data_IF_599955052879
#
_entry.id   IF_599955052879
#
_cell.length_a   1.000
_cell.length_b   1.000
_cell.length_c   1.000
_cell.angle_alpha   90.00
_cell.angle_beta   90.00
_cell.angle_gamma   90.00
#
_symmetry.space_group_name_H-M   'P 1'
#
loop_
_entity.id
_entity.type
_entity.pdbx_description
1 polymer ?
#
# COMPACT_ATOMS: atom_id res chain seq x y z
N UNK A 1 -10.05 -0.74 13.04
CA UNK A 1 -8.69 -0.78 13.38
C UNK A 1 -9.34 -2.54 13.96
N UNK A 2 -9.04 -3.67 12.96
CA UNK A 2 -8.46 -4.88 13.44
C UNK A 2 -7.24 -5.29 14.11
N UNK A 3 -7.49 -6.34 15.09
CA UNK A 3 -5.87 -6.65 15.62
C UNK A 3 -5.42 -7.38 14.87
N UNK A 4 -6.26 -8.42 13.68
CA UNK A 4 -5.36 -8.78 13.19
C UNK A 4 -4.68 -7.75 12.10
N UNK A 5 -5.40 -6.86 11.42
CA UNK A 5 -4.52 -5.88 10.66
C UNK A 5 -3.42 -5.10 11.14
N UNK A 6 -3.61 -4.51 12.35
CA UNK A 6 -2.25 -4.46 12.88
C UNK A 6 -1.15 -5.35 12.97
N UNK A 7 -1.47 -6.45 13.31
CA UNK A 7 -0.52 -7.76 13.35
C UNK A 7 0.12 -7.85 12.12
N UNK A 8 -0.70 -8.09 10.82
CA UNK A 8 -0.22 -8.20 9.67
C UNK A 8 0.78 -6.65 8.88
N UNK A 9 0.60 -5.88 9.56
CA UNK A 9 1.32 -4.75 9.39
C UNK A 9 2.32 -4.83 10.24
N UNK A 10 2.55 -5.01 11.38
CA UNK A 10 3.92 -5.24 12.19
C UNK A 10 4.70 -6.06 11.79
N UNK A 11 3.81 -7.12 11.36
CA UNK A 11 4.72 -8.18 10.95
C UNK A 11 5.49 -8.27 9.27
N UNK A 12 4.95 -7.46 8.58
CA UNK A 12 4.95 -7.18 7.48
C UNK A 12 6.19 -6.29 7.57
N UNK A 13 6.49 -5.39 9.04
CA UNK A 13 7.61 -4.24 8.54
C UNK A 13 8.74 -4.52 9.31
N UNK A 14 8.69 -5.69 10.27
CA UNK A 14 9.45 -6.67 11.21
C UNK A 14 10.37 -7.68 9.82
N UNK A 15 9.64 -8.23 8.85
CA UNK A 15 10.46 -8.92 7.85
C UNK A 15 11.30 -7.87 6.65
N UNK A 16 10.57 -6.93 7.28
CA UNK A 16 11.38 -5.60 5.91
C UNK A 16 12.40 -5.20 6.78
N UNK A 17 12.40 -4.94 7.90
CA UNK A 17 13.75 -4.74 8.59
C UNK A 17 14.70 -5.57 8.57
N UNK A 18 14.74 -7.11 8.67
CA UNK A 18 15.19 -7.91 8.93
C UNK A 18 15.74 -8.65 7.60
N UNK A 19 15.26 -7.93 6.46
CA UNK A 19 15.88 -8.18 5.00
C UNK A 19 16.84 -7.33 4.52
N UNK A 20 16.28 -5.84 4.69
CA UNK A 20 17.23 -4.44 4.98
C UNK A 20 18.49 -4.53 5.46
N UNK A 21 19.05 -5.33 6.98
CA UNK A 21 19.56 -5.23 7.82
C UNK A 21 19.52 -4.19 8.71
N UNK A 22 18.38 -3.54 9.02
CA UNK A 22 18.39 -1.89 9.22
C UNK A 22 17.29 -2.43 9.75
N UNK A 23 16.92 -0.99 11.27
CA UNK A 23 15.64 -0.47 11.74
C UNK A 23 15.07 -0.02 10.53
N UNK A 24 13.70 -0.19 10.14
CA UNK A 24 12.95 0.93 9.44
C UNK A 24 12.66 2.33 9.93
N UNK A 25 12.70 3.30 8.99
CA UNK A 25 12.77 4.58 10.05
C UNK A 25 11.33 5.43 9.17
N UNK A 26 10.62 5.83 9.77
CA UNK A 26 9.94 6.79 9.44
C UNK A 26 9.98 8.04 8.92
N UNK A 27 9.14 8.82 7.87
CA UNK A 27 9.65 10.04 7.68
C UNK A 27 9.06 10.86 8.21
N UNK A 28 9.71 12.34 8.44
CA UNK A 28 9.36 12.76 9.34
C UNK A 28 8.22 13.63 8.67
N UNK A 29 7.11 14.30 9.89
CA UNK A 29 6.04 15.22 9.02
C UNK A 29 6.22 16.80 8.47
N UNK A 30 5.45 17.07 8.08
CA UNK A 30 5.90 18.42 7.87
C UNK A 30 5.90 19.52 8.70
N UNK A 31 6.58 20.56 9.13
CA UNK A 31 6.84 21.29 10.14
C UNK A 31 5.46 22.32 10.39
N UNK A 32 4.67 22.23 9.76
CA UNK A 32 3.08 22.69 9.37
C UNK A 32 1.92 21.78 10.58
N UNK A 33 1.20 22.67 11.24
CA UNK A 33 0.05 21.93 12.28
C UNK A 33 -0.42 20.68 11.79
N UNK A 34 -0.75 19.93 13.28
CA UNK A 34 -1.30 18.87 12.96
C UNK A 34 -2.43 18.85 12.32
N UNK A 35 -3.10 17.73 10.82
CA UNK A 35 -4.26 18.08 10.04
C UNK A 35 -5.33 18.24 10.95
N UNK A 36 -6.72 18.82 10.40
CA UNK A 36 -7.81 18.65 11.10
C UNK A 36 -8.48 16.81 10.60
N UNK A 37 -9.33 16.81 11.17
CA UNK A 37 -9.86 15.10 11.51
C UNK A 37 -10.17 15.18 9.81
N UNK A 38 -11.22 16.63 9.51
CA UNK A 38 -11.85 16.62 8.16
C UNK A 38 -10.63 16.78 7.12
N UNK A 39 -9.38 17.08 7.30
CA UNK A 39 -8.40 16.93 6.07
C UNK A 39 -7.66 15.75 5.75
N UNK A 40 -7.59 14.75 7.57
CA UNK A 40 -6.96 13.80 7.52
C UNK A 40 -8.16 12.59 6.58
N UNK A 41 -9.15 13.41 6.75
CA UNK A 41 -10.48 11.85 6.55
C UNK A 41 -10.32 11.91 4.55
N UNK A 42 -10.32 13.37 4.34
CA UNK A 42 -10.77 13.87 2.81
C UNK A 42 -9.16 12.97 2.36
N UNK A 43 -7.99 13.27 3.03
CA UNK A 43 -6.93 12.96 2.05
C UNK A 43 -6.80 11.18 2.15
N UNK A 44 -6.97 10.32 3.11
CA UNK A 44 -7.12 8.78 3.20
C UNK A 44 -8.65 8.23 2.39
N UNK A 45 -9.87 9.16 2.53
CA UNK A 45 -10.81 9.22 1.18
C UNK A 45 -10.59 9.12 -0.09
N UNK A 46 -9.46 9.78 -0.20
CA UNK A 46 -8.85 9.79 -2.19
C UNK A 46 -7.78 8.75 -2.09
N UNK A 47 -7.09 8.22 -1.05
CA UNK A 47 -6.39 7.18 -1.69
C UNK A 47 -7.08 5.99 -1.36
N UNK A 48 -8.50 5.73 -0.73
CA UNK A 48 -9.36 4.82 -0.71
C UNK A 48 -10.22 4.47 -2.09
N UNK A 49 -10.84 5.68 -2.57
CA UNK A 49 -11.47 5.95 -4.08
C UNK A 49 -10.14 5.59 -4.95
N UNK A 50 -9.13 6.37 -5.07
CA UNK A 50 -8.16 5.53 -6.06
C UNK A 50 -7.91 3.87 -6.08
N UNK A 51 -7.75 3.37 -4.77
CA UNK A 51 -7.79 2.09 -4.59
C UNK A 51 -8.79 1.38 -5.24
N UNK A 52 -9.87 1.61 -4.66
CA UNK A 52 -11.43 0.77 -5.26
C UNK A 52 -11.51 1.11 -6.46
N UNK A 53 -11.26 2.06 -7.57
CA UNK A 53 -11.07 2.81 -9.05
C UNK A 53 -10.45 1.79 -9.54
N UNK A 54 -9.30 1.65 -9.26
CA UNK A 54 -8.44 0.64 -10.18
C UNK A 54 -8.24 -0.63 -9.88
N UNK A 55 -8.67 -1.10 -8.65
CA UNK A 55 -9.06 -2.07 -8.48
C UNK A 55 -10.38 -2.96 -9.45
N UNK A 56 -11.49 -1.93 -9.53
CA UNK A 56 -12.70 -2.34 -9.84
C UNK A 56 -12.59 -2.19 -11.63
N UNK A 57 -11.14 -1.31 -12.24
CA UNK A 57 -10.79 -1.43 -13.59
C UNK A 57 -9.86 -2.66 -14.16
N UNK A 58 -9.43 -3.20 -12.98
CA UNK A 58 -8.49 -4.38 -13.18
C UNK A 58 -9.37 -5.51 -13.44
N UNK A 59 -10.61 -5.29 -12.82
CA UNK A 59 -11.74 -6.74 -12.49
C UNK A 59 -12.74 -6.41 -13.66
N UNK A 60 -12.32 -5.63 -14.57
CA UNK A 60 -12.81 -5.79 -15.88
C UNK A 60 -12.14 -5.81 -16.65
N UNK A 61 -11.13 -5.31 -16.82
CA UNK A 61 -10.29 -5.02 -18.17
C UNK A 61 -8.33 -6.73 -18.12
N UNK A 62 -8.40 -7.19 -17.11
CA UNK A 62 -7.02 -7.87 -16.22
C UNK A 62 -6.24 -7.42 -17.71
N UNK A 63 -5.63 -6.33 -17.56
CA UNK A 63 -4.91 -6.04 -18.52
C UNK A 63 -3.54 -5.81 -18.14
N UNK A 64 -3.47 -5.56 -16.75
CA UNK A 64 -1.97 -5.66 -15.64
C UNK A 64 -1.04 -6.38 -15.67
N UNK A 65 -1.00 -7.56 -16.61
CA UNK A 65 -0.14 -8.83 -15.63
C UNK A 65 0.99 -8.91 -17.32
N UNK A 66 1.98 -9.91 -16.25
CA UNK A 66 3.28 -10.07 -17.12
C UNK A 66 3.58 -11.76 -16.78
N UNK A 67 3.30 -12.96 -17.69
CA UNK A 67 3.36 -13.93 -17.68
C UNK A 67 2.42 -14.78 -17.27
N UNK A 68 1.20 -14.05 -17.15
CA UNK A 68 -0.03 -14.17 -16.34
C UNK A 68 -0.01 -13.92 -14.53
N UNK A 69 1.23 -13.46 -14.47
CA UNK A 69 0.78 -12.39 -12.76
C UNK A 69 0.40 -11.09 -13.16
N UNK A 70 -0.47 -10.78 -11.91
CA UNK A 70 -0.96 -9.28 -11.99
C UNK A 70 0.09 -8.09 -11.49
N UNK A 71 0.23 -7.04 -12.12
CA UNK A 71 1.78 -6.23 -11.72
C UNK A 71 0.89 -5.04 -10.92
N UNK A 72 0.53 -5.46 -9.76
CA UNK A 72 0.35 -4.08 -8.69
C UNK A 72 0.71 -2.72 -8.98
N UNK A 73 2.14 -2.68 -9.56
CA UNK A 73 2.71 -1.30 -9.81
C UNK A 73 2.34 -0.65 -10.96
N UNK A 74 2.05 -1.25 -11.93
CA UNK A 74 1.08 -1.02 -12.98
C UNK A 74 -0.36 -0.63 -13.34
N UNK A 75 -0.95 -1.97 -12.69
CA UNK A 75 -2.30 -1.10 -12.24
C UNK A 75 -2.59 -0.24 -11.42
N UNK A 76 -1.67 -0.03 -9.96
CA UNK A 76 -1.91 1.03 -9.13
C UNK A 76 -1.24 2.18 -9.29
N UNK A 77 -1.09 2.55 -10.50
CA UNK A 77 -0.03 3.79 -10.92
C UNK A 77 -0.19 5.26 -10.37
N UNK A 78 -1.59 5.66 -10.85
CA UNK A 78 -2.59 7.04 -10.21
C UNK A 78 -2.02 6.55 -8.32
N UNK A 79 -2.56 5.39 -7.81
CA UNK A 79 -2.24 5.59 -5.78
C UNK A 79 -0.62 5.95 -6.14
N UNK A 80 0.17 4.81 -6.43
CA UNK A 80 1.46 5.43 -5.72
C UNK A 80 2.04 6.63 -6.34
N UNK A 81 1.73 7.51 -7.22
CA UNK A 81 1.91 8.61 -7.34
C UNK A 81 0.98 9.26 -6.17
N UNK A 82 0.00 9.12 -5.79
CA UNK A 82 -0.70 9.68 -4.91
C UNK A 82 -0.07 10.05 -3.53
N UNK A 83 0.74 8.31 -3.02
CA UNK A 83 1.41 7.54 -1.61
C UNK A 83 2.91 9.27 -1.99
N UNK A 84 3.58 9.08 -3.08
CA UNK A 84 4.34 9.78 -3.70
C UNK A 84 4.54 11.11 -3.18
N UNK A 85 3.45 11.76 -3.27
CA UNK A 85 2.97 13.31 -3.27
C UNK A 85 2.96 13.55 -1.95
N UNK A 86 2.10 12.42 -0.98
CA UNK A 86 2.56 12.52 0.34
C UNK A 86 3.40 12.53 0.83
N UNK A 87 4.42 12.02 0.57
CA UNK A 87 5.62 11.48 1.12
C UNK A 87 7.01 12.59 0.71
N UNK A 88 6.48 13.64 -0.57
CA UNK A 88 7.37 14.56 -1.00
C UNK A 88 7.97 15.41 -0.29
N UNK A 89 9.04 15.76 0.08
CA UNK A 89 9.79 15.92 0.92
C UNK A 89 11.05 16.84 0.39
N UNK A 90 10.99 17.03 -0.86
CA UNK A 90 11.41 18.06 -2.12
C UNK A 90 10.64 18.28 -2.81
N UNK A 91 11.06 19.92 -3.17
CA UNK A 91 10.22 20.38 -4.13
C UNK A 91 11.49 21.03 -5.31
N UNK A 92 10.57 21.55 -6.20
CA UNK A 92 12.07 22.07 -7.17
C UNK A 92 12.20 24.17 -6.75
N UNK A 93 13.13 24.65 -7.33
CA UNK A 93 13.00 25.59 -6.65
C UNK A 93 12.35 26.84 -7.24
N UNK A 94 11.68 27.03 -7.89
CA UNK A 94 10.58 27.68 -8.55
C UNK A 94 8.97 27.18 -7.89
N UNK A 95 9.31 26.44 -6.82
CA UNK A 95 7.41 26.30 -6.64
C UNK A 95 7.37 27.06 -5.83
N UNK A 96 5.98 27.04 -6.00
CA UNK A 96 5.36 28.55 -5.47
C UNK A 96 4.45 28.14 -4.10
N UNK A 97 5.05 26.81 -3.62
CA UNK A 97 4.75 26.29 -2.38
C UNK A 97 5.68 25.35 -1.49
N UNK A 98 5.87 25.43 -0.67
CA UNK A 98 7.14 24.49 -0.06
C UNK A 98 6.46 22.90 0.03
N UNK A 99 7.67 22.00 0.11
CA UNK A 99 6.79 20.79 0.07
C UNK A 99 5.97 20.35 1.57
N UNK A 100 5.21 19.41 1.81
CA UNK A 100 4.57 19.29 2.69
C UNK A 100 3.69 17.57 2.97
N UNK A 101 5.15 17.13 3.29
CA UNK A 101 5.13 15.68 3.20
C UNK A 101 3.82 15.19 4.61
N UNK A 102 3.18 14.21 4.57
CA UNK A 102 1.99 13.44 5.15
C UNK A 102 2.43 12.01 5.44
N UNK A 103 3.29 11.91 6.00
CA UNK A 103 3.50 10.64 6.69
C UNK A 103 2.30 9.80 7.41
N UNK A 104 1.91 10.52 8.25
CA UNK A 104 1.04 10.12 9.35
C UNK A 104 -0.23 9.59 7.95
N UNK A 105 -0.86 10.58 7.02
CA UNK A 105 -1.52 10.04 6.51
C UNK A 105 -1.53 8.56 5.35
N UNK A 106 0.05 7.78 5.01
CA UNK A 106 0.61 6.84 4.39
C UNK A 106 0.45 6.40 5.33
N UNK A 107 0.57 6.11 6.89
CA UNK A 107 0.22 5.47 7.53
C UNK A 107 -1.05 4.81 8.28
N UNK A 108 -1.87 5.68 7.48
CA UNK A 108 -3.57 5.17 8.31
C UNK A 108 -4.14 4.51 6.50
N UNK A 109 -3.21 4.70 5.29
CA UNK A 109 -3.36 4.29 4.29
C UNK A 109 -2.78 2.82 4.45
N UNK A 110 -1.91 2.63 4.79
CA UNK A 110 -1.17 1.46 4.70
C UNK A 110 -2.19 0.48 6.16
N UNK A 111 -2.65 0.95 6.75
CA UNK A 111 -3.10 0.18 7.97
C UNK A 111 -4.97 0.02 7.07
N UNK A 112 -5.53 0.96 6.16
CA UNK A 112 -6.92 0.80 5.12
C UNK A 112 -6.32 -0.71 4.53
N UNK A 113 -5.16 -0.51 3.72
CA UNK A 113 -5.17 -1.65 2.81
C UNK A 113 -4.75 -2.60 3.28
N UNK A 114 -4.03 -2.92 4.96
CA UNK A 114 -3.99 -4.16 5.87
C UNK A 114 -5.18 -5.31 6.56
N UNK A 115 -6.48 -4.14 6.22
CA UNK A 115 -7.97 -4.19 6.97
C UNK A 115 -8.23 -5.24 5.60
N UNK A 116 -8.24 -4.22 4.31
CA UNK A 116 -8.70 -4.91 3.05
C UNK A 116 -7.67 -6.28 2.64
N UNK A 117 -6.86 -6.50 2.80
CA UNK A 117 -5.97 -7.79 3.19
C UNK A 117 -6.84 -8.99 3.85
N UNK A 118 -7.48 -8.59 4.84
CA UNK A 118 -7.89 -9.20 5.96
C UNK A 118 -8.92 -9.38 5.62
N UNK A 119 -9.91 -8.56 5.20
CA UNK A 119 -11.15 -8.62 4.32
C UNK A 119 -11.12 -9.85 3.24
N UNK A 120 -10.31 -9.29 2.49
CA UNK A 120 -10.17 -10.33 1.32
C UNK A 120 -9.63 -11.75 1.66
N UNK A 121 -9.12 -11.53 2.64
CA UNK A 121 -8.76 -13.33 3.39
C UNK A 121 -10.01 -13.87 3.35
N UNK A 122 -10.78 -13.27 4.39
CA UNK A 122 -11.95 -13.73 5.09
C UNK A 122 -13.09 -14.29 4.46
N UNK A 123 -13.39 -13.64 3.15
CA UNK A 123 -13.97 -13.94 1.68
C UNK A 123 -13.34 -15.23 1.11
N UNK A 124 -12.03 -15.71 0.76
CA UNK A 124 -11.56 -16.85 0.39
C UNK A 124 -11.82 -18.06 1.29
N UNK A 125 -11.81 -17.82 2.40
CA UNK A 125 -12.38 -18.65 3.87
C UNK A 125 -13.86 -19.33 3.58
N UNK A 126 -14.49 -18.37 2.96
CA UNK A 126 -15.98 -18.78 2.81
C UNK A 126 -16.56 -18.74 1.04
N UNK A 127 -15.63 -18.90 0.31
CA UNK A 127 -15.90 -18.76 -1.03
C UNK A 127 -16.71 -20.20 -1.93
N UNK A 128 -17.74 -20.12 -2.84
CA UNK A 128 -18.01 -20.80 -3.49
C UNK A 128 -17.21 -20.89 -4.77
N UNK A 129 -17.21 -21.73 -5.63
CA UNK A 129 -16.48 -22.26 -6.63
C UNK A 129 -16.72 -21.03 -8.00
N UNK A 130 -16.59 -20.16 -8.38
CA UNK A 130 -16.48 -18.97 -9.09
C UNK A 130 -15.71 -17.59 -8.98
N UNK A 131 -16.37 -17.80 -7.50
CA UNK A 131 -15.82 -15.74 -6.87
C UNK A 131 -14.65 -16.60 -6.18
N UNK A 132 -14.04 -17.52 -6.03
CA UNK A 132 -12.23 -17.80 -5.30
C UNK A 132 -11.40 -16.46 -6.30
N UNK A 133 -11.42 -17.18 -7.71
CA UNK A 133 -9.88 -16.99 -8.15
C UNK A 133 -10.05 -15.08 -8.53
N UNK A 134 -11.32 -14.65 -8.61
CA UNK A 134 -11.24 -13.11 -8.45
C UNK A 134 -10.61 -12.48 -6.92
N UNK A 135 -11.47 -13.23 -6.31
CA UNK A 135 -10.95 -12.31 -4.99
C UNK A 135 -9.48 -12.86 -4.82
N UNK A 136 -8.62 -14.35 -4.87
CA UNK A 136 -7.58 -14.29 -4.33
C UNK A 136 -6.70 -13.37 -5.37
N UNK A 137 -7.21 -12.92 -6.74
CA UNK A 137 -6.54 -12.23 -7.68
C UNK A 137 -6.30 -10.85 -6.95
N UNK A 138 -7.40 -10.17 -6.32
CA UNK A 138 -7.71 -8.89 -5.65
C UNK A 138 -6.35 -8.84 -4.45
N UNK A 139 -6.52 -9.83 -3.69
CA UNK A 139 -6.02 -10.38 -2.69
C UNK A 139 -4.45 -9.88 -3.12
N UNK A 140 -3.74 -10.59 -4.07
CA UNK A 140 -2.63 -10.83 -4.69
C UNK A 140 -1.87 -9.40 -5.02
N UNK A 141 -2.98 -8.20 -5.24
CA UNK A 141 -2.76 -6.89 -5.88
C UNK A 141 -2.27 -5.90 -4.78
N UNK A 142 -3.77 -6.65 -3.82
CA UNK A 142 -3.71 -5.49 -2.75
C UNK A 142 -2.24 -5.82 -1.98
N UNK A 143 -1.98 -7.02 -1.56
CA UNK A 143 -1.06 -7.65 -0.69
C UNK A 143 0.47 -7.29 -1.47
N UNK A 144 0.67 -7.06 -2.55
CA UNK A 144 1.07 -5.99 -3.47
C UNK A 144 1.44 -4.60 -3.25
N UNK A 145 0.45 -4.29 -3.30
CA UNK A 145 0.03 -2.64 -3.05
C UNK A 145 1.19 -1.88 -2.23
N UNK A 146 0.44 -3.17 -0.78
CA UNK A 146 0.60 -2.71 0.43
C UNK A 146 2.44 -2.80 0.95
N UNK A 147 2.69 -3.56 -0.07
CA UNK A 147 4.58 -3.37 0.12
C UNK A 147 5.13 -2.17 -0.86
N UNK A 148 5.18 -1.89 -1.91
CA UNK A 148 4.96 -0.75 -2.11
C UNK A 148 4.80 0.53 -1.26
N UNK A 149 3.38 0.47 -1.05
CA UNK A 149 3.34 1.46 -0.08
C UNK A 149 4.50 1.46 1.11
N UNK A 150 4.95 0.38 1.90
CA UNK A 150 5.90 0.30 3.02
C UNK A 150 6.91 0.73 2.72
N UNK A 151 7.57 0.55 1.37
CA UNK A 151 8.93 0.77 0.34
C UNK A 151 9.04 2.37 0.47
N UNK A 152 7.75 2.83 0.06
CA UNK A 152 8.14 3.98 -0.37
C UNK A 152 7.96 5.40 1.15
N UNK A 153 7.36 4.58 2.19
CA UNK A 153 7.02 4.89 3.35
C UNK A 153 8.34 4.93 4.21
N UNK A 154 9.16 3.85 3.90
CA UNK A 154 10.29 3.53 4.44
C UNK A 154 11.93 4.17 4.22
N UNK A 155 11.64 4.47 2.35
CA UNK A 155 12.64 4.65 1.47
C UNK A 155 13.69 3.45 1.42
N UNK A 156 12.94 2.53 1.05
CA UNK A 156 13.38 1.19 0.87
C UNK A 156 13.73 1.06 -0.91
N UNK A 157 14.63 0.66 -1.13
CA UNK A 157 14.69 0.25 -2.62
C UNK A 157 14.12 -1.21 -2.69
N UNK A 158 12.92 -1.42 -3.60
CA UNK A 158 12.28 -2.87 -3.83
C UNK A 158 13.68 -4.28 -3.88
N UNK A 159 15.01 -3.62 -4.66
CA UNK A 159 16.00 -4.33 -4.79
C UNK A 159 16.78 -4.84 -3.37
N UNK A 160 16.57 -3.72 -2.18
CA UNK A 160 17.56 -4.14 -1.06
C UNK A 160 16.60 -4.70 -0.08
N UNK A 161 15.61 -5.20 -0.56
CA UNK A 161 14.82 -5.95 0.40
C UNK A 161 14.39 -7.32 -0.78
N UNK A 162 15.31 -7.76 -1.09
CA UNK A 162 15.20 -9.18 -1.38
C UNK A 162 14.88 -10.59 -0.64
N UNK A 163 13.68 -11.04 -1.17
CA UNK A 163 13.08 -12.02 -0.32
C UNK A 163 12.23 -11.69 1.28
N UNK A 164 12.07 -10.24 1.39
CA UNK A 164 11.56 -10.13 2.53
C UNK A 164 10.10 -10.56 2.52
N UNK A 165 9.54 -11.51 1.06
CA UNK A 165 7.98 -12.06 1.64
C UNK A 165 9.03 -13.31 1.48
N UNK A 166 7.83 -14.29 2.42
CA UNK A 166 8.27 -15.58 2.25
C UNK A 166 7.89 -16.22 1.19
N UNK A 167 8.73 -17.10 0.54
CA UNK A 167 8.28 -17.92 -0.29
C UNK A 167 7.08 -18.04 -1.09
N UNK A 168 5.96 -17.88 -1.51
CA UNK A 168 5.04 -17.98 -1.36
C UNK A 168 4.80 -19.89 -1.15
N UNK A 169 4.05 -20.09 -0.08
CA UNK A 169 3.89 -21.33 -0.17
C UNK A 169 2.87 -21.83 -1.11
N UNK A 170 3.15 -22.27 -2.06
CA UNK A 170 2.75 -22.64 -2.85
C UNK A 170 1.26 -24.17 -2.32
N UNK A 171 0.43 -24.09 -1.93
CA UNK A 171 -0.53 -24.49 -2.17
C UNK A 171 -1.02 -25.77 -3.13
#
# INVERSE_FOLDING_TARGET
MSDRATTLLEGRREKMERAVGRQLTAPEPAKGGELSEAEREHLLNGAADLYLNELAWENITDEEQVEGEPLAELAFAGFLAYIQGLLLDKVMPDSLAPANPRPEIVEDVAMFLAEQIVALQDKIGGATDGDGDQVERDLALTDRLLDFVLFRFHGVDPADAEGFRDAAQAS
#
